data_IF_896824661812
#
_entry.id   IF_896824661812
#
_cell.length_a   1.000
_cell.length_b   1.000
_cell.length_c   1.000
_cell.angle_alpha   90.00
_cell.angle_beta   90.00
_cell.angle_gamma   90.00
#
_symmetry.space_group_name_H-M   'P 1'
#
loop_
_entity.id
_entity.type
_entity.pdbx_description
1 polymer ?
#
# COMPACT_ATOMS: atom_id res chain seq x y z
N UNK A 1 -39.83 -2.88 0.67
CA UNK A 1 -38.80 -1.61 1.01
C UNK A 1 -37.55 -1.97 0.01
N UNK A 2 -37.55 -1.49 -1.22
CA UNK A 2 -36.68 -1.95 -1.89
C UNK A 2 -35.31 -0.92 -1.75
N UNK A 3 -33.93 -1.46 -1.49
CA UNK A 3 -33.12 -0.84 -1.12
C UNK A 3 -32.56 -0.70 -2.43
N UNK A 4 -32.33 0.76 -2.75
CA UNK A 4 -31.60 0.84 -4.03
C UNK A 4 -30.44 1.07 -3.94
N UNK A 5 -29.66 0.17 -3.48
CA UNK A 5 -28.01 0.09 -3.13
C UNK A 5 -27.08 0.62 -4.55
N UNK A 6 -27.29 1.81 -4.89
CA UNK A 6 -26.83 2.45 -5.94
C UNK A 6 -25.14 2.05 -5.75
N UNK A 7 -24.72 1.39 -6.65
CA UNK A 7 -24.19 1.02 -7.53
C UNK A 7 -21.86 1.85 -7.25
N UNK A 8 -22.15 2.79 -6.04
CA UNK A 8 -20.88 3.93 -6.09
C UNK A 8 -20.66 4.17 -4.39
N UNK A 9 -21.07 2.34 -4.08
CA UNK A 9 -20.31 2.54 -2.82
C UNK A 9 -18.28 1.99 -3.37
N UNK A 10 -17.57 2.63 -2.14
CA UNK A 10 -15.84 2.82 -3.07
C UNK A 10 -15.98 1.18 -2.34
N UNK A 11 -16.67 0.63 -1.01
CA UNK A 11 -16.33 -0.43 -0.73
C UNK A 11 -17.36 -1.56 -1.98
N UNK A 12 -16.86 -2.98 -1.97
CA UNK A 12 -17.62 -3.38 -3.06
C UNK A 12 -18.13 -4.55 -1.40
N UNK A 13 -19.62 -4.05 -1.41
CA UNK A 13 -19.88 -5.35 -0.51
C UNK A 13 -21.04 -6.34 -1.06
N UNK A 14 -20.68 -6.49 -2.29
CA UNK A 14 -21.68 -7.45 -3.72
C UNK A 14 -21.04 -8.77 -3.33
N UNK A 15 -19.59 -9.38 -2.82
CA UNK A 15 -19.18 -10.42 -3.03
C UNK A 15 -18.04 -11.22 -1.91
N UNK A 16 -17.59 -9.99 -1.04
CA UNK A 16 -16.61 -10.55 -0.41
C UNK A 16 -16.80 -10.32 1.30
N UNK A 17 -16.95 -11.20 2.09
CA UNK A 17 -17.16 -10.98 3.51
C UNK A 17 -15.75 -10.16 4.28
N UNK A 18 -14.49 -9.74 3.65
CA UNK A 18 -13.74 -9.27 4.01
C UNK A 18 -13.57 -7.91 3.31
N UNK A 19 -13.93 -6.62 3.85
CA UNK A 19 -13.44 -5.31 3.39
C UNK A 19 -12.27 -5.71 3.16
N UNK A 20 -12.16 -5.19 1.54
CA UNK A 20 -10.59 -4.65 1.19
C UNK A 20 -9.40 -6.16 0.97
N UNK A 21 -10.08 -7.65 0.88
CA UNK A 21 -9.07 -8.31 0.58
C UNK A 21 -7.93 -7.99 -1.20
N UNK A 22 -6.82 -8.71 -0.77
CA UNK A 22 -5.88 -8.22 -1.82
C UNK A 22 -5.62 -6.79 -2.09
N UNK A 23 -6.82 -5.95 -2.01
CA UNK A 23 -6.05 -4.70 -2.03
C UNK A 23 -4.98 -4.35 -2.23
N UNK A 24 -3.67 -4.52 -1.12
CA UNK A 24 -2.50 -4.53 -1.70
C UNK A 24 -1.91 -4.60 -3.25
N UNK A 25 -2.62 -5.82 -3.37
CA UNK A 25 -1.73 -6.49 -4.66
C UNK A 25 -2.76 -6.31 -6.07
N UNK A 26 -3.91 -5.81 -5.79
CA UNK A 26 -5.36 -5.55 -7.14
C UNK A 26 -4.70 -4.22 -7.59
N UNK A 27 -4.91 -3.20 -6.23
CA UNK A 27 -5.04 -2.05 -6.75
C UNK A 27 -3.48 -1.18 -7.40
N UNK A 28 -4.13 -1.04 -8.85
CA UNK A 28 -3.12 -0.61 -9.50
C UNK A 28 -2.04 0.58 -9.09
N UNK A 29 -2.67 1.59 -8.26
CA UNK A 29 -1.98 2.62 -7.48
C UNK A 29 -0.88 2.06 -6.69
N UNK A 30 -1.19 0.84 -5.65
CA UNK A 30 0.16 0.20 -5.16
C UNK A 30 1.04 -0.22 -6.28
N UNK A 31 1.15 -0.36 -7.09
CA UNK A 31 2.07 -1.32 -8.25
C UNK A 31 3.30 -0.31 -7.86
N UNK A 32 3.50 0.92 -7.73
CA UNK A 32 5.19 1.67 -7.78
C UNK A 32 5.46 1.22 -6.51
N UNK A 33 5.01 1.57 -5.50
CA UNK A 33 5.67 1.00 -3.91
C UNK A 33 5.53 -0.54 -3.82
N UNK A 34 5.11 -1.14 -4.25
CA UNK A 34 5.28 -2.46 -4.25
C UNK A 34 6.66 -3.24 -4.92
N UNK A 35 6.53 -2.50 -6.70
CA UNK A 35 7.55 -2.71 -7.16
C UNK A 35 8.86 -2.34 -6.80
N UNK A 36 8.87 -0.85 -5.94
CA UNK A 36 10.20 -0.45 -5.36
C UNK A 36 9.92 -0.88 -4.20
N UNK A 37 9.70 -1.29 -3.85
CA UNK A 37 9.63 -2.32 -2.08
C UNK A 37 10.93 -3.52 -2.72
N UNK A 38 9.99 -4.31 -3.56
CA UNK A 38 10.70 -5.54 -4.10
C UNK A 38 12.45 -5.40 -4.34
N UNK A 39 12.35 -3.99 -5.54
CA UNK A 39 13.90 -3.68 -5.37
C UNK A 39 14.67 -3.51 -4.44
N UNK A 40 14.09 -2.83 -3.18
CA UNK A 40 15.11 -2.34 -2.01
C UNK A 40 15.27 -3.11 -1.30
N UNK A 41 14.77 -4.58 -1.40
CA UNK A 41 14.85 -5.79 -0.42
C UNK A 41 16.23 -6.31 -1.67
N UNK A 42 15.91 -6.98 -2.83
CA UNK A 42 17.15 -7.35 -3.69
C UNK A 42 18.16 -6.04 -3.12
N UNK A 43 18.13 -4.92 -3.34
CA UNK A 43 19.62 -3.99 -2.88
C UNK A 43 20.07 -4.48 -1.87
N UNK A 44 19.01 -4.60 -0.80
CA UNK A 44 19.37 -5.19 0.67
C UNK A 44 20.22 -6.02 0.58
N UNK A 45 19.95 -7.11 -0.01
CA UNK A 45 20.35 -8.52 -0.08
C UNK A 45 21.65 -8.09 -0.48
N UNK A 46 21.97 -8.09 -2.09
CA UNK A 46 23.00 -7.77 -2.51
C UNK A 46 24.36 -7.10 -1.85
N UNK A 47 23.99 -5.82 -1.00
CA UNK A 47 24.76 -4.92 -0.37
C UNK A 47 25.58 -5.27 1.01
N UNK A 48 24.22 -6.23 1.98
CA UNK A 48 24.67 -6.81 2.81
C UNK A 48 25.69 -8.36 2.67
N UNK A 49 25.53 -8.83 1.37
CA UNK A 49 26.28 -9.86 0.83
C UNK A 49 27.83 -9.51 0.59
N UNK A 50 27.27 -8.41 -0.55
CA UNK A 50 29.04 -7.68 -0.71
C UNK A 50 29.98 -7.11 0.40
N UNK A 51 29.41 -6.77 1.61
CA UNK A 51 29.80 -6.10 2.56
C UNK A 51 30.74 -7.71 3.50
N UNK A 52 29.63 -8.67 3.25
CA UNK A 52 30.22 -10.43 4.35
C UNK A 52 31.71 -10.51 3.46
N UNK A 53 31.73 -9.97 1.86
CA UNK A 53 32.53 -10.28 1.06
C UNK A 53 33.62 -9.50 0.65
N UNK A 54 33.69 -8.87 2.07
CA UNK A 54 34.52 -7.26 1.93
C UNK A 54 34.81 -6.53 0.82
N UNK A 55 33.62 -5.94 0.37
CA UNK A 55 33.46 -5.18 -0.82
C UNK A 55 32.58 -4.02 -0.30
N UNK A 56 33.35 -3.24 0.82
CA UNK A 56 32.81 -2.11 1.68
C UNK A 56 31.75 -0.95 0.74
N UNK A 57 32.48 -0.41 -0.17
CA UNK A 57 32.26 0.43 -1.03
C UNK A 57 31.07 -0.20 -1.54
N UNK A 58 30.86 -0.68 -2.37
CA UNK A 58 29.70 -1.31 -2.95
C UNK A 58 28.85 -2.06 -2.28
N UNK A 59 28.90 -2.28 -1.62
CA UNK A 59 27.91 -2.51 -0.27
C UNK A 59 27.18 -1.62 0.61
N UNK A 60 27.71 -0.46 0.54
CA UNK A 60 27.53 0.33 1.32
C UNK A 60 26.51 1.40 0.63
N UNK A 61 27.08 1.38 -0.97
CA UNK A 61 26.34 1.98 -1.74
C UNK A 61 25.04 1.34 -2.11
N UNK A 62 25.32 -0.15 -2.11
CA UNK A 62 23.84 -1.13 -2.47
C UNK A 62 22.78 -0.80 -1.45
N UNK A 63 23.19 -0.46 -0.01
CA UNK A 63 22.46 -0.33 1.58
C UNK A 63 21.90 1.01 1.22
N UNK A 64 22.83 2.09 0.77
CA UNK A 64 21.74 3.53 0.63
C UNK A 64 21.10 3.29 -0.61
N UNK A 65 21.13 2.86 -1.27
CA UNK A 65 20.18 2.58 -2.12
C UNK A 65 19.21 1.62 -1.67
N UNK A 66 18.92 0.88 -1.08
CA UNK A 66 18.34 -0.31 -0.53
C UNK A 66 16.94 0.63 -0.15
N UNK A 67 17.48 1.31 1.72
CA UNK A 67 17.14 2.75 2.36
C UNK A 67 15.98 3.53 1.42
N UNK A 68 16.98 4.41 0.85
CA UNK A 68 16.47 4.98 0.17
C UNK A 68 15.16 4.85 -1.34
N UNK A 69 15.22 3.43 -1.55
CA UNK A 69 14.18 2.79 -2.38
C UNK A 69 13.11 2.62 -1.54
N UNK A 70 13.57 1.81 -0.05
CA UNK A 70 12.52 1.58 0.53
C UNK A 70 11.55 2.77 1.46
N UNK A 71 12.17 3.54 1.88
CA UNK A 71 11.50 4.70 2.09
C UNK A 71 10.65 5.43 0.96
N UNK A 72 10.73 5.72 0.04
CA UNK A 72 10.17 6.07 -1.35
C UNK A 72 8.88 5.62 -0.79
N UNK A 73 8.99 3.75 -1.53
CA UNK A 73 8.04 3.11 -1.80
C UNK A 73 6.97 2.55 -0.50
N UNK A 74 7.63 2.83 0.85
CA UNK A 74 6.85 2.94 2.43
C UNK A 74 5.74 4.44 2.03
N UNK A 75 6.82 5.31 1.91
CA UNK A 75 5.76 7.02 1.25
C UNK A 75 5.16 6.85 0.63
N UNK A 76 5.23 5.89 -0.81
CA UNK A 76 4.12 6.09 -1.62
C UNK A 76 2.55 4.91 -1.63
N UNK A 77 2.83 3.88 -0.36
CA UNK A 77 2.32 2.85 -0.17
C UNK A 77 1.29 3.56 0.80
N UNK A 78 1.60 4.62 1.52
CA UNK A 78 1.05 4.92 2.80
C UNK A 78 0.48 6.04 2.35
N UNK A 79 1.00 6.84 1.18
CA UNK A 79 0.06 7.95 0.45
C UNK A 79 -1.25 7.31 -0.08
N UNK A 80 -1.17 6.40 -0.93
CA UNK A 80 -2.06 5.68 -1.53
C UNK A 80 -3.06 4.99 -0.41
N UNK A 81 -2.69 4.53 0.81
CA UNK A 81 -3.83 4.31 1.36
C UNK A 81 -4.73 5.35 2.38
N UNK A 82 -3.79 6.42 2.36
CA UNK A 82 -4.59 8.19 3.09
C UNK A 82 -5.42 8.23 1.98
N UNK A 83 -5.10 8.58 0.66
CA UNK A 83 -5.75 8.80 -0.70
C UNK A 83 -7.43 8.15 -0.61
N UNK A 84 -7.33 6.68 -0.20
CA UNK A 84 -8.58 5.29 -0.36
C UNK A 84 -9.15 6.21 0.99
N UNK A 85 -8.42 5.93 2.22
CA UNK A 85 -9.49 5.93 3.42
C UNK A 85 -10.23 7.69 3.43
N UNK A 86 -9.42 8.39 2.92
CA UNK A 86 -10.09 10.32 2.26
C UNK A 86 -11.11 10.47 1.78
N UNK A 87 -11.25 9.47 0.83
CA UNK A 87 -12.37 9.14 -0.23
C UNK A 87 -13.73 8.21 0.69
N UNK A 88 -13.25 6.89 1.32
CA UNK A 88 -14.48 6.41 2.21
C UNK A 88 -14.81 7.56 3.30
N UNK A 89 -14.26 8.15 3.53
CA UNK A 89 -14.24 8.96 4.71
C UNK A 89 -16.07 10.45 4.37
N UNK A 90 -15.10 10.67 3.34
CA UNK A 90 -15.96 11.82 2.66
C UNK A 90 -17.39 11.19 1.45
N UNK A 91 -17.30 10.13 1.45
CA UNK A 91 -18.28 9.63 0.76
C UNK A 91 -19.36 9.00 1.90
N UNK A 92 -19.18 8.33 3.21
CA UNK A 92 -19.43 8.57 4.34
C UNK A 92 -20.28 9.25 4.90
N UNK A 93 -19.57 10.65 5.05
CA UNK A 93 -20.63 11.99 5.66
C UNK A 93 -21.29 12.46 4.74
N UNK A 94 -21.02 12.00 3.47
CA UNK A 94 -22.19 12.56 2.29
C UNK A 94 -23.54 11.59 2.15
N UNK A 95 -22.97 10.47 2.48
CA UNK A 95 -24.59 9.55 1.86
C UNK A 95 -24.76 8.74 3.28
N UNK A 96 -24.31 8.21 4.42
CA UNK A 96 -24.24 7.26 5.24
C UNK A 96 -25.04 7.88 6.80
N UNK A 97 -25.98 7.13 7.32
CA UNK A 97 -26.61 7.45 8.76
C UNK A 97 -25.83 7.03 9.53
N UNK A 98 -24.59 5.67 9.18
CA UNK A 98 -23.86 4.92 10.29
C UNK A 98 -22.31 5.30 10.18
N UNK A 99 -21.94 4.86 11.43
CA UNK A 99 -20.76 5.14 11.49
C UNK A 99 -19.55 4.86 10.88
N UNK A 100 -18.28 5.25 10.01
CA UNK A 100 -17.26 4.76 9.73
C UNK A 100 -16.81 3.54 10.18
N UNK A 101 -16.52 2.46 9.05
CA UNK A 101 -15.63 1.27 9.60
C UNK A 101 -14.83 1.76 10.18
N UNK A 102 -14.34 0.92 10.91
CA UNK A 102 -12.67 1.36 12.12
C UNK A 102 -11.57 0.93 10.46
N UNK A 103 -10.49 0.92 10.47
CA UNK A 103 -9.65 0.70 9.69
C UNK A 103 -9.12 -0.94 9.84
N UNK A 104 -9.38 -1.84 8.60
CA UNK A 104 -9.00 -2.74 8.74
C UNK A 104 -7.32 -3.48 8.66
N UNK A 105 -7.28 -3.45 9.76
CA UNK A 105 -5.91 -3.78 10.11
C UNK A 105 -5.22 -5.44 9.31
#
# INVERSE_FOLDING_TARGET
>A
MTLDYRKNTPVDLSRTTRAHAGESLKNGANAPGLAGSAVAVIALTVGLFAMAAGHLVGGAVALIVAVVLGALSAAWLLRTHRKVRAAELRWHAAHSDRPALPPSS
#
